data_IF_589097660247
#
_entry.id   IF_589097660247
#
_cell.length_a   1.000
_cell.length_b   1.000
_cell.length_c   1.000
_cell.angle_alpha   90.00
_cell.angle_beta   90.00
_cell.angle_gamma   90.00
#
_symmetry.space_group_name_H-M   'P 1'
#
loop_
_entity.id
_entity.type
_entity.pdbx_description
1 polymer ?
#
# COMPACT_ATOMS: atom_id res chain seq x y z
N UNK A 1 8.84 -4.36 -20.57
CA UNK A 1 7.71 -4.22 -20.25
C UNK A 1 6.62 -3.75 -20.54
N UNK A 2 5.36 -3.40 -20.89
CA UNK A 2 4.06 -2.18 -20.47
C UNK A 2 4.13 -2.22 -19.32
N UNK A 3 3.85 -0.91 -18.99
CA UNK A 3 2.74 -0.36 -17.72
C UNK A 3 1.51 -1.53 -17.02
N UNK A 4 0.59 -1.86 -18.71
CA UNK A 4 0.10 -2.40 -18.42
C UNK A 4 0.34 -4.22 -17.68
N UNK A 5 1.25 -4.69 -18.05
CA UNK A 5 1.74 -5.86 -17.71
C UNK A 5 2.00 -5.61 -16.41
N UNK A 6 3.19 -4.70 -16.14
CA UNK A 6 3.36 -4.34 -14.77
C UNK A 6 2.60 -4.47 -13.56
N UNK A 7 1.40 -3.48 -13.91
CA UNK A 7 0.03 -3.45 -13.03
C UNK A 7 -0.66 -4.90 -12.91
N UNK A 8 -0.65 -5.49 -13.93
CA UNK A 8 -1.28 -7.16 -13.96
C UNK A 8 -0.14 -7.57 -12.89
N UNK A 9 0.78 -7.70 -13.58
CA UNK A 9 2.05 -8.82 -12.45
C UNK A 9 2.16 -8.56 -10.74
N UNK A 10 1.32 -7.24 -10.35
CA UNK A 10 1.37 -7.06 -9.13
C UNK A 10 -0.24 -7.19 -8.55
N UNK A 11 -1.11 -7.55 -9.47
CA UNK A 11 -2.51 -7.61 -8.90
C UNK A 11 -2.93 -6.32 -8.55
N UNK A 12 -2.81 -5.20 -9.10
CA UNK A 12 -3.23 -4.11 -9.37
C UNK A 12 -3.98 -3.15 -11.01
N UNK A 13 -4.42 -4.68 -11.72
CA UNK A 13 -5.38 -4.22 -12.54
C UNK A 13 -6.60 -4.02 -12.47
N UNK A 14 -6.98 -3.82 -10.97
CA UNK A 14 -8.56 -3.00 -10.53
C UNK A 14 -8.06 -1.74 -11.04
N UNK A 15 -7.12 -1.20 -10.73
CA UNK A 15 -6.88 0.13 -11.18
C UNK A 15 -7.66 1.23 -12.21
N UNK A 16 -8.28 2.01 -11.89
CA UNK A 16 -8.93 2.30 -12.84
C UNK A 16 -8.11 4.14 -13.60
N UNK A 17 -7.00 3.34 -14.57
CA UNK A 17 -5.99 4.11 -15.30
C UNK A 17 -6.29 4.56 -17.14
N UNK A 18 -6.07 5.55 -17.17
CA UNK A 18 -6.26 5.82 -18.57
C UNK A 18 -5.37 5.07 -19.36
N UNK A 19 -5.65 4.61 -20.30
CA UNK A 19 -4.87 3.92 -21.10
C UNK A 19 -4.38 4.11 -22.16
N UNK A 20 -4.05 5.42 -22.95
CA UNK A 20 -2.69 6.14 -23.11
C UNK A 20 -1.43 5.70 -22.03
N UNK A 21 -2.24 5.95 -20.54
CA UNK A 21 -1.03 5.27 -19.83
C UNK A 21 -0.43 3.90 -19.61
N UNK A 22 -1.39 3.44 -19.78
CA UNK A 22 -1.85 1.74 -19.33
C UNK A 22 -0.25 1.31 -20.70
N UNK A 23 -0.60 1.78 -21.59
CA UNK A 23 0.53 1.09 -22.92
C UNK A 23 1.35 1.77 -22.83
N UNK A 24 1.90 2.65 -22.31
CA UNK A 24 3.38 3.04 -22.53
C UNK A 24 4.32 2.16 -21.97
N UNK A 25 5.52 2.44 -22.30
CA UNK A 25 6.74 1.82 -21.88
C UNK A 25 6.78 1.51 -20.19
N UNK A 26 7.18 0.95 -19.28
CA UNK A 26 7.24 0.87 -18.24
C UNK A 26 9.02 0.87 -18.26
N UNK A 27 9.33 1.92 -17.93
CA UNK A 27 10.76 2.32 -17.33
C UNK A 27 11.12 3.74 -16.53
N UNK A 28 11.46 2.82 -15.02
CA UNK A 28 11.60 4.17 -13.83
C UNK A 28 13.06 4.18 -14.11
N UNK A 29 12.90 5.48 -14.05
CA UNK A 29 14.68 6.16 -13.51
C UNK A 29 15.27 5.91 -12.65
N UNK A 30 16.11 6.67 -12.51
CA UNK A 30 16.77 7.01 -10.93
C UNK A 30 15.87 7.44 -9.82
N UNK A 31 15.29 8.32 -10.08
CA UNK A 31 14.41 9.11 -8.84
C UNK A 31 13.25 8.03 -8.78
N UNK A 32 12.54 7.65 -10.13
CA UNK A 32 11.76 6.45 -9.33
C UNK A 32 12.06 5.49 -8.46
N UNK A 33 13.16 4.75 -8.99
CA UNK A 33 14.14 3.90 -7.70
C UNK A 33 14.20 4.35 -6.90
N UNK A 34 14.73 5.24 -6.15
CA UNK A 34 15.04 6.12 -4.50
C UNK A 34 13.23 6.28 -4.16
N UNK A 35 12.41 7.10 -4.58
CA UNK A 35 10.97 7.28 -4.06
C UNK A 35 10.85 5.81 -3.83
N UNK A 36 10.63 4.59 -4.97
CA UNK A 36 10.25 3.42 -4.76
C UNK A 36 10.76 2.71 -3.43
N UNK A 37 11.79 3.11 -3.15
CA UNK A 37 12.62 2.65 -1.92
C UNK A 37 12.42 3.23 -0.63
N UNK A 38 12.69 4.35 -0.59
CA UNK A 38 11.38 5.27 0.45
C UNK A 38 10.58 4.70 0.49
N UNK A 39 9.73 4.38 0.03
CA UNK A 39 8.31 4.11 0.36
C UNK A 39 8.24 2.71 0.88
N UNK A 40 9.17 1.92 -0.01
CA UNK A 40 9.32 0.34 0.21
C UNK A 40 9.84 0.70 1.82
N UNK A 41 10.49 0.82 2.40
CA UNK A 41 11.17 0.47 3.24
C UNK A 41 9.91 0.99 4.60
N UNK A 42 9.16 2.40 4.56
CA UNK A 42 8.30 2.73 5.33
C UNK A 42 7.36 1.46 5.35
N UNK A 43 6.69 0.69 4.27
CA UNK A 43 5.62 -0.33 3.95
C UNK A 43 6.09 -1.36 4.66
N UNK A 44 7.68 -2.00 4.49
CA UNK A 44 7.72 -3.06 5.18
C UNK A 44 7.47 -3.38 6.73
N UNK A 45 8.31 -1.88 7.11
CA UNK A 45 8.27 -1.84 8.70
C UNK A 45 7.23 -1.56 9.18
N UNK A 46 5.98 -0.87 8.36
CA UNK A 46 4.71 -0.22 9.27
C UNK A 46 3.52 -1.60 9.64
N UNK A 47 2.84 -1.65 10.67
CA UNK A 47 1.82 -2.48 10.66
C UNK A 47 0.86 -2.61 10.00
N UNK A 48 1.05 -1.61 9.25
CA UNK A 48 -0.57 -1.73 7.96
C UNK A 48 -0.20 -2.69 6.85
N UNK A 49 0.89 -3.45 6.97
CA UNK A 49 1.60 -4.56 5.56
C UNK A 49 1.76 -5.96 6.66
N UNK A 50 2.46 -6.06 7.70
CA UNK A 50 2.50 -6.47 8.48
C UNK A 50 1.28 -7.23 9.43
N UNK A 51 1.23 -8.46 9.25
CA UNK A 51 0.07 -9.20 9.55
C UNK A 51 0.53 -8.83 11.57
N UNK A 52 -0.75 -8.32 11.96
CA UNK A 52 -1.44 -8.48 13.58
C UNK A 52 -1.95 -9.20 13.84
N UNK A 53 -1.99 -9.84 15.13
CA UNK A 53 -2.66 -10.96 15.81
C UNK A 53 -3.87 -9.70 16.13
N UNK A 54 -5.33 -10.62 15.89
CA UNK A 54 -6.85 -10.16 16.53
C UNK A 54 -6.57 -9.67 17.81
N UNK A 55 -6.19 -10.19 18.34
CA UNK A 55 -5.97 -9.62 20.22
C UNK A 55 -5.19 -8.83 20.09
N UNK A 56 -4.01 -8.37 19.53
CA UNK A 56 -3.17 -7.18 19.47
C UNK A 56 -3.67 -5.89 18.83
N UNK A 57 -3.21 -4.65 19.71
CA UNK A 57 -2.84 -3.60 18.81
C UNK A 57 -4.86 -3.13 18.82
N UNK A 58 -4.73 -2.10 18.30
CA UNK A 58 -6.13 -1.32 18.16
C UNK A 58 -6.42 -0.91 16.99
N UNK A 59 -7.79 -0.72 16.94
CA UNK A 59 -8.51 -0.08 15.28
C UNK A 59 -8.06 1.32 15.04
N UNK A 60 -8.13 2.10 15.81
CA UNK A 60 -7.92 3.91 15.98
C UNK A 60 -6.17 3.52 15.62
N UNK A 61 -5.16 3.07 16.28
CA UNK A 61 -4.13 3.44 15.61
C UNK A 61 -3.68 2.89 14.25
N UNK A 62 -4.23 1.24 13.96
CA UNK A 62 -4.37 0.65 12.76
C UNK A 62 -5.13 2.10 11.64
N UNK A 63 -6.09 2.63 11.82
CA UNK A 63 -6.29 3.44 11.11
C UNK A 63 -5.57 4.41 10.87
N UNK A 64 -4.93 5.17 11.85
CA UNK A 64 -4.25 6.15 11.81
C UNK A 64 -2.87 5.42 10.89
N UNK A 65 -2.19 4.64 11.03
CA UNK A 65 -1.42 4.11 10.53
C UNK A 65 -1.56 3.95 8.86
N UNK A 66 -2.59 3.42 8.68
CA UNK A 66 -3.18 3.30 6.81
C UNK A 66 -3.17 5.14 6.45
N UNK A 67 -3.70 5.67 7.22
CA UNK A 67 -3.72 7.24 6.97
C UNK A 67 -2.60 7.85 6.55
N UNK A 68 -1.81 7.59 7.24
CA UNK A 68 -0.08 8.11 7.54
C UNK A 68 0.65 7.79 5.82
N UNK A 69 0.22 7.46 5.12
CA UNK A 69 0.71 6.77 4.03
C UNK A 69 0.39 7.91 2.80
N UNK A 70 -0.61 8.63 3.25
CA UNK A 70 -0.82 10.40 2.10
C UNK A 70 0.22 10.82 2.47
N UNK A 71 0.74 11.52 3.87
CA UNK A 71 1.25 12.79 3.74
C UNK A 71 2.70 11.91 3.66
N UNK A 72 3.03 10.45 4.01
CA UNK A 72 4.29 9.97 3.72
C UNK A 72 4.83 10.12 2.30
N UNK A 73 3.69 9.79 1.45
CA UNK A 73 3.98 9.67 -0.29
C UNK A 73 3.83 10.68 -0.42
N UNK A 74 2.94 12.00 -0.47
CA UNK A 74 2.87 13.18 -0.73
C UNK A 74 4.42 14.00 -0.53
N UNK A 75 5.15 13.58 0.66
CA UNK A 75 6.44 14.24 1.12
C UNK A 75 7.75 13.53 -0.02
N UNK A 76 7.32 11.92 -0.33
CA UNK A 76 8.63 11.64 -1.27
C UNK A 76 8.04 12.41 -2.57
N UNK A 77 6.87 12.24 -2.78
CA UNK A 77 6.81 12.94 -4.35
C UNK A 77 8.07 14.17 -4.49
N UNK A 78 7.26 14.86 -3.12
CA UNK A 78 8.01 16.45 -3.41
C UNK A 78 9.57 16.45 -3.64
N UNK A 79 10.16 15.78 -2.45
CA UNK A 79 11.52 15.30 -2.55
C UNK A 79 12.04 14.83 -3.40
N UNK A 80 11.76 14.12 -4.36
CA UNK A 80 12.01 13.43 -5.48
C UNK A 80 11.74 14.45 -6.74
N UNK A 81 10.61 15.21 -6.53
CA UNK A 81 10.40 16.02 -7.62
C UNK A 81 9.93 15.70 -8.50
N UNK A 82 9.35 16.40 -9.77
CA UNK A 82 9.07 15.82 -10.72
C UNK A 82 9.86 14.63 -11.73
N UNK A 83 10.97 14.42 -11.00
CA UNK A 83 12.05 13.40 -11.81
C UNK A 83 10.98 12.06 -11.74
N UNK A 84 10.78 11.54 -10.51
CA UNK A 84 9.96 10.26 -10.07
C UNK A 84 8.29 9.83 -10.91
N UNK A 85 8.64 9.98 -12.43
CA UNK A 85 7.02 9.91 -12.35
C UNK A 85 6.41 8.87 -13.05
N UNK A 86 7.14 7.70 -13.27
CA UNK A 86 6.54 6.33 -13.06
C UNK A 86 5.89 5.54 -11.68
N UNK A 87 6.92 6.24 -10.48
CA UNK A 87 6.85 6.29 -9.28
C UNK A 87 4.98 6.87 -8.90
N UNK A 88 5.13 8.09 -9.39
CA UNK A 88 4.30 9.14 -9.09
C UNK A 88 2.90 8.18 -9.81
N UNK A 89 2.89 7.53 -11.12
CA UNK A 89 2.03 6.83 -11.51
C UNK A 89 1.53 5.41 -11.10
N UNK A 90 1.97 5.10 -10.06
CA UNK A 90 2.32 3.69 -9.46
C UNK A 90 1.05 4.33 -8.23
N UNK A 91 2.07 5.40 -7.55
CA UNK A 91 1.61 6.19 -5.91
C UNK A 91 0.14 6.24 -5.86
N UNK A 92 0.17 7.57 -6.77
CA UNK A 92 -1.30 7.94 -6.51
C UNK A 92 -2.43 7.29 -6.95
N UNK A 93 -2.64 6.52 -7.73
CA UNK A 93 -4.34 5.58 -8.04
C UNK A 93 -3.88 4.56 -6.64
N UNK A 94 -2.92 4.00 -6.00
CA UNK A 94 -3.40 3.05 -4.80
C UNK A 94 -3.92 3.73 -3.43
N UNK A 95 -3.37 5.11 -3.74
CA UNK A 95 -3.55 6.19 -2.57
C UNK A 95 -5.17 6.31 -2.90
N UNK A 96 -5.50 6.73 -4.13
CA UNK A 96 -7.28 7.47 -3.97
C UNK A 96 -7.91 5.78 -4.21
N UNK A 97 -7.35 5.25 -5.23
CA UNK A 97 -8.56 4.27 -5.06
C UNK A 97 -8.46 2.83 -4.24
N UNK A 98 -7.48 2.01 -3.72
CA UNK A 98 -7.48 1.46 -2.79
C UNK A 98 -7.33 1.90 -1.47
N UNK A 99 -6.17 2.86 -0.83
CA UNK A 99 -6.28 3.45 0.24
C UNK A 99 -7.64 4.24 0.56
N UNK A 100 -7.69 5.21 0.24
CA UNK A 100 -8.58 6.23 0.45
C UNK A 100 -10.31 5.71 0.58
N UNK A 101 -10.40 4.55 -0.16
CA UNK A 101 -12.32 4.26 0.09
C UNK A 101 -12.11 3.43 1.52
N UNK A 102 -10.87 2.87 1.93
CA UNK A 102 -10.94 2.23 3.08
C UNK A 102 -10.72 3.61 4.54
N UNK A 103 -9.91 4.52 4.36
CA UNK A 103 -9.88 5.74 5.44
C UNK A 103 -10.98 6.74 5.31
N UNK A 104 -11.19 6.83 4.11
CA UNK A 104 -12.61 7.74 4.31
C UNK A 104 -13.83 6.98 4.98
N UNK A 105 -14.08 5.64 4.79
CA UNK A 105 -15.14 5.04 5.50
C UNK A 105 -14.92 4.85 6.90
N UNK A 106 -13.70 4.37 7.65
CA UNK A 106 -13.41 4.23 8.61
C UNK A 106 -13.04 5.55 9.56
N UNK A 107 -12.78 6.25 9.25
CA UNK A 107 -12.51 8.04 9.59
C UNK A 107 -14.35 8.63 9.87
N UNK A 108 -15.11 8.16 9.21
CA UNK A 108 -16.15 8.90 9.19
C UNK A 108 -16.99 7.80 10.54
N UNK A 109 -16.82 6.27 10.10
CA UNK A 109 -17.27 5.78 11.79
C UNK A 109 -16.28 5.61 12.76
N UNK A 110 -15.46 6.03 13.05
CA UNK A 110 -14.37 6.27 13.77
C UNK A 110 -14.63 7.10 14.82
N UNK A 111 -15.03 8.52 14.25
CA UNK A 111 -16.33 9.89 14.74
C UNK A 111 -17.37 9.50 15.32
N UNK A 112 -17.95 8.33 15.05
CA UNK A 112 -19.29 7.73 15.41
C UNK A 112 -19.25 6.20 16.44
N UNK A 113 -17.81 6.23 17.62
CA UNK A 113 -17.46 5.44 18.43
C UNK A 113 -17.29 4.06 18.33
N UNK A 114 -17.54 3.61 16.31
CA UNK A 114 -17.39 2.50 15.87
C UNK A 114 -16.50 1.60 16.71
N UNK A 115 -15.39 2.22 17.05
CA UNK A 115 -14.46 1.02 17.93
C UNK A 115 -14.65 0.75 19.49
N UNK A 116 -15.80 1.09 19.64
CA UNK A 116 -16.36 0.57 21.19
C UNK A 116 -17.38 -0.41 20.98
N UNK A 117 -17.64 -1.07 19.47
CA UNK A 117 -18.72 -1.69 19.12
C UNK A 117 -18.15 -2.86 18.63
N UNK A 118 -18.00 -4.38 19.63
CA UNK A 118 -17.68 -5.29 18.84
C UNK A 118 -17.49 -5.70 17.45
N UNK A 119 -19.15 -5.79 16.93
CA UNK A 119 -19.48 -5.87 15.58
C UNK A 119 -18.20 -5.46 14.62
N UNK A 120 -18.69 -3.81 15.27
CA UNK A 120 -18.01 -2.83 14.18
C UNK A 120 -15.98 -3.23 14.08
N UNK A 121 -15.45 -3.26 15.10
CA UNK A 121 -14.16 -3.96 15.27
C UNK A 121 -13.88 -4.87 14.82
N UNK A 122 -14.87 -6.29 14.56
CA UNK A 122 -14.49 -7.15 13.91
C UNK A 122 -14.78 -7.01 12.04
N UNK A 123 -15.52 -6.64 11.86
CA UNK A 123 -15.89 -5.45 10.87
C UNK A 123 -14.68 -4.94 10.02
N UNK A 124 -14.12 -4.01 10.99
CA UNK A 124 -12.68 -3.00 10.48
C UNK A 124 -11.89 -3.93 9.99
N UNK A 125 -11.31 -5.23 10.77
CA UNK A 125 -9.90 -5.84 11.30
C UNK A 125 -10.16 -6.69 10.18
N UNK A 126 -11.15 -7.38 9.42
CA UNK A 126 -11.63 -8.12 8.35
C UNK A 126 -11.69 -7.52 6.89
N UNK A 127 -11.54 -5.85 7.17
CA UNK A 127 -11.23 -4.98 5.94
C UNK A 127 -10.38 -4.57 5.76
N UNK A 128 -9.75 -4.84 7.16
CA UNK A 128 -8.12 -4.56 6.97
C UNK A 128 -6.72 -5.05 6.36
N UNK A 129 -7.53 -7.02 6.43
CA UNK A 129 -6.93 -7.90 6.56
C UNK A 129 -7.19 -8.04 4.85
N UNK A 130 -8.25 -7.75 4.39
CA UNK A 130 -8.49 -7.70 2.83
C UNK A 130 -7.28 -5.83 2.24
N UNK A 131 -7.56 -5.34 2.56
CA UNK A 131 -6.97 -4.42 2.48
C UNK A 131 -4.90 -4.59 2.51
N UNK A 132 -4.70 -5.20 3.47
CA UNK A 132 -3.26 -5.96 3.24
C UNK A 132 -2.74 -6.59 2.74
N UNK A 133 -4.01 -7.32 2.09
CA UNK A 133 -3.22 -8.26 0.59
C UNK A 133 -2.43 -7.39 -0.38
N UNK A 134 -3.91 -6.26 -0.59
CA UNK A 134 -3.62 -5.20 -1.61
C UNK A 134 -1.94 -4.23 -1.16
N UNK A 135 -1.95 -4.14 -0.68
CA UNK A 135 -0.67 -3.14 0.34
C UNK A 135 0.37 -4.13 0.42
N UNK A 136 0.78 -5.65 0.74
CA UNK A 136 1.56 -6.34 0.27
C UNK A 136 1.90 -6.45 -1.26
N UNK A 137 0.78 -6.92 -1.83
CA UNK A 137 1.44 -6.59 -3.13
C UNK A 137 2.03 -5.22 -4.35
N UNK A 138 1.27 -4.40 -3.35
CA UNK A 138 2.25 -2.91 -3.67
C UNK A 138 3.61 -2.93 -3.30
N UNK A 139 3.75 -3.36 -1.96
CA UNK A 139 5.13 -3.22 -1.81
C UNK A 139 6.22 -4.23 -2.37
N UNK A 140 5.52 -5.06 -2.81
CA UNK A 140 6.43 -5.99 -3.93
C UNK A 140 6.30 -5.16 -5.36
N UNK A 141 5.47 -4.56 -5.47
CA UNK A 141 5.60 -3.86 -6.86
C UNK A 141 7.16 -2.57 -6.55
N UNK A 142 6.95 -1.97 -5.66
CA UNK A 142 7.62 -1.18 -5.17
C UNK A 142 9.15 -1.94 -5.29
N UNK A 143 9.14 -2.76 -4.59
CA UNK A 143 10.83 -3.73 -4.06
C UNK A 143 11.25 -3.64 -5.56
N UNK A 144 10.11 -4.17 -7.01
CA UNK A 144 10.70 -4.48 -8.33
C UNK A 144 10.68 -3.17 -8.89
N UNK A 145 10.46 -2.31 -8.48
CA UNK A 145 10.57 -0.84 -9.18
C UNK A 145 11.47 -0.02 -8.61
N UNK A 146 12.30 -0.31 -7.59
CA UNK A 146 13.57 0.22 -6.93
C UNK A 146 14.49 -0.80 -7.32
N UNK A 147 14.55 -1.74 -8.04
CA UNK A 147 15.08 -2.96 -8.39
C UNK A 147 16.24 -3.05 -7.10
N UNK A 148 15.50 -3.75 -6.19
CA UNK A 148 16.38 -4.82 -4.88
C UNK A 148 15.46 -5.72 -4.72
N UNK A 149 16.24 -6.58 -3.72
CA UNK A 149 14.88 -8.06 -3.53
C UNK A 149 14.03 -7.53 -2.68
N UNK A 150 13.56 -8.31 -3.27
CA UNK A 150 11.67 -8.31 -2.24
C UNK A 150 11.72 -9.23 -1.01
N UNK A 151 12.03 -8.01 0.12
CA UNK A 151 12.07 -8.75 1.86
C UNK A 151 10.82 -8.70 1.94
N UNK A 152 9.31 -8.28 1.63
CA UNK A 152 7.96 -8.55 2.02
C UNK A 152 7.72 -9.87 2.72
N UNK A 153 8.37 -11.29 2.42
CA UNK A 153 8.11 -12.51 3.16
C UNK A 153 9.13 -12.40 3.93
N UNK A 154 10.34 -12.19 4.83
CA UNK A 154 11.45 -12.07 5.23
C UNK A 154 10.94 -12.80 6.56
N UNK A 155 10.24 -12.46 7.50
CA UNK A 155 9.73 -13.09 8.90
C UNK A 155 8.49 -13.82 8.90
N UNK A 156 7.93 -14.33 7.44
CA UNK A 156 7.46 -15.63 7.03
C UNK A 156 7.80 -16.74 7.55
N UNK A 157 7.49 -17.35 8.67
CA UNK A 157 8.26 -18.69 9.06
C UNK A 157 7.26 -19.50 8.31
N UNK A 158 7.79 -20.17 7.08
CA UNK A 158 7.66 -21.21 6.66
C UNK A 158 7.62 -22.66 7.53
N UNK A 159 6.67 -23.08 8.22
CA UNK A 159 6.17 -23.62 9.26
C UNK A 159 5.23 -23.28 10.65
N UNK A 160 4.68 -23.85 11.13
CA UNK A 160 3.90 -25.37 10.93
C UNK A 160 2.55 -25.41 11.31
N UNK A 161 2.11 -25.97 10.11
CA UNK A 161 0.69 -26.89 10.32
C UNK A 161 1.25 -28.39 10.45
N UNK A 162 1.29 -28.88 11.60
CA UNK A 162 0.82 -29.89 12.21
C UNK A 162 -0.91 -30.26 12.65
#
# INVERSE_FOLDING_TARGET
MKRRDFFEQWGLSSLKINLGFLEGEFSPNDPDRAAAWDLYVELLTRITTQYLPPEDGDEATALQSVHALFPLTRDILRQHGSGCGEFAKLAIPVLNQIIRPFTAKWHRLSLNNAFEQPKRCQQFRKELAALQISLRCYTQALAAMADVEDLTELETVKGEQA
#
